data_IF_917667521736
#
_entry.id   IF_917667521736
#
_cell.length_a   1.000
_cell.length_b   1.000
_cell.length_c   1.000
_cell.angle_alpha   90.00
_cell.angle_beta   90.00
_cell.angle_gamma   90.00
#
_symmetry.space_group_name_H-M   'P 1'
#
loop_
_entity.id
_entity.type
_entity.pdbx_description
1 polymer ?
#
# COMPACT_ATOMS: atom_id res chain seq x y z
N UNK A 1 33.82 -14.86 -2.19
CA UNK A 1 33.56 -14.12 -3.32
C UNK A 1 32.23 -13.54 -3.05
N UNK A 2 32.96 -11.99 -3.67
CA UNK A 2 31.33 -11.04 -3.66
C UNK A 2 30.92 -11.12 -4.77
N UNK A 3 29.70 -11.40 -5.46
CA UNK A 3 28.65 -11.13 -5.92
C UNK A 3 28.62 -9.65 -6.34
N UNK A 4 29.07 -9.21 -7.61
CA UNK A 4 28.94 -8.04 -8.41
C UNK A 4 27.77 -7.38 -8.88
N UNK A 5 26.89 -6.71 -7.92
CA UNK A 5 25.25 -6.17 -8.71
C UNK A 5 25.60 -5.09 -9.67
N UNK A 6 25.18 -5.67 -10.91
CA UNK A 6 24.91 -4.66 -11.71
C UNK A 6 23.98 -4.01 -11.71
N UNK A 7 23.74 -2.42 -12.24
CA UNK A 7 22.23 -2.13 -12.23
C UNK A 7 21.80 -1.92 -13.99
N UNK A 8 20.48 -3.01 -13.80
CA UNK A 8 20.02 -2.85 -14.69
C UNK A 8 19.30 -2.02 -14.88
N UNK A 9 19.30 -1.07 -16.50
CA UNK A 9 19.19 -0.37 -17.08
C UNK A 9 17.32 -0.86 -17.07
N UNK A 10 16.91 0.98 -16.42
CA UNK A 10 15.24 1.15 -16.49
C UNK A 10 14.57 0.70 -17.60
N UNK A 11 13.70 -0.71 -17.77
CA UNK A 11 13.15 -0.71 -18.96
C UNK A 11 12.05 0.43 -19.38
N UNK A 12 11.70 0.66 -20.11
CA UNK A 12 10.68 1.49 -20.81
C UNK A 12 9.40 1.39 -19.67
N UNK A 13 8.35 2.06 -19.47
CA UNK A 13 7.27 1.69 -18.91
C UNK A 13 6.53 1.17 -19.99
N UNK A 14 5.71 0.20 -19.55
CA UNK A 14 4.43 -0.62 -20.76
C UNK A 14 3.44 1.22 -20.34
N UNK A 15 2.81 0.81 -21.37
CA UNK A 15 1.31 1.88 -21.10
C UNK A 15 0.50 1.73 -19.68
N UNK A 16 0.78 0.73 -19.25
CA UNK A 16 -0.34 0.63 -17.92
C UNK A 16 0.46 0.95 -16.81
N UNK A 17 2.00 0.99 -16.77
CA UNK A 17 2.65 1.12 -16.15
C UNK A 17 2.68 2.51 -15.44
N UNK A 18 3.21 3.48 -17.35
CA UNK A 18 3.05 4.60 -17.66
C UNK A 18 2.33 5.42 -17.20
N UNK A 19 0.51 4.75 -17.20
CA UNK A 19 -0.17 5.47 -16.52
C UNK A 19 -0.56 5.20 -14.73
N UNK A 20 -0.07 4.38 -14.24
CA UNK A 20 0.78 4.62 -13.15
C UNK A 20 1.25 5.61 -12.15
N UNK A 21 2.85 5.27 -12.96
CA UNK A 21 3.63 6.72 -12.66
C UNK A 21 2.77 7.90 -12.64
N UNK A 22 2.30 8.12 -13.85
CA UNK A 22 1.19 9.72 -13.79
C UNK A 22 0.19 9.86 -12.58
N UNK A 23 -0.46 8.94 -12.03
CA UNK A 23 -1.24 8.44 -11.21
C UNK A 23 -0.49 8.98 -9.50
N UNK A 24 0.95 8.46 -9.50
CA UNK A 24 1.89 8.04 -8.10
C UNK A 24 2.27 9.66 -8.59
N UNK A 25 2.36 10.41 -9.44
CA UNK A 25 3.22 12.10 -9.60
C UNK A 25 2.35 12.93 -9.29
N UNK A 26 0.85 13.39 -9.57
CA UNK A 26 -0.41 13.48 -9.43
C UNK A 26 -0.28 14.23 -7.63
N UNK A 27 -0.22 15.63 -8.04
CA UNK A 27 -0.73 16.28 -6.51
C UNK A 27 -1.60 15.37 -5.27
N UNK A 28 -1.08 15.14 -4.24
CA UNK A 28 -1.55 14.23 -3.57
C UNK A 28 -2.91 15.18 -2.73
N UNK A 29 -4.11 15.25 -2.66
CA UNK A 29 -5.36 16.15 -1.72
C UNK A 29 -4.19 16.03 -0.44
N UNK A 30 -4.54 16.99 0.47
CA UNK A 30 -3.61 16.79 1.55
C UNK A 30 -4.51 16.08 2.53
N UNK A 31 -3.81 15.44 3.33
CA UNK A 31 -4.29 14.43 4.53
C UNK A 31 -4.78 12.71 3.79
N UNK A 32 -4.81 12.40 2.08
CA UNK A 32 -4.91 11.29 1.72
C UNK A 32 -4.33 10.55 1.20
N UNK A 33 -4.32 9.28 1.99
CA UNK A 33 -4.00 8.21 2.19
C UNK A 33 -3.42 7.57 0.91
N UNK A 34 -1.95 7.17 -0.09
CA UNK A 34 -2.05 6.39 -1.52
C UNK A 34 -0.64 5.89 -1.24
N UNK A 35 -0.72 4.39 -1.81
CA UNK A 35 0.39 3.23 -2.14
C UNK A 35 1.49 4.22 -3.21
N UNK A 36 2.23 4.36 -2.42
CA UNK A 36 3.52 4.37 -2.94
C UNK A 36 3.88 3.38 -4.32
N UNK A 37 3.74 2.56 -4.16
CA UNK A 37 3.89 1.40 -4.92
C UNK A 37 3.08 1.16 -6.31
N UNK A 38 1.57 1.62 -6.57
CA UNK A 38 0.65 1.13 -7.41
C UNK A 38 -0.14 2.68 -7.33
N UNK A 39 -0.29 3.53 -6.93
CA UNK A 39 -1.25 4.67 -6.70
C UNK A 39 -2.52 4.81 -6.27
N UNK A 40 -3.04 3.59 -5.49
CA UNK A 40 -4.29 3.45 -5.12
C UNK A 40 -4.50 3.71 -4.10
N UNK A 41 -5.56 4.24 -3.36
CA UNK A 41 -6.47 4.85 -2.36
C UNK A 41 -6.94 3.78 -1.31
N UNK A 42 -7.48 2.64 -1.73
CA UNK A 42 -7.65 1.59 -0.73
C UNK A 42 -6.94 0.88 0.10
N UNK A 43 -7.00 1.01 1.12
CA UNK A 43 -6.44 0.34 2.54
C UNK A 43 -6.87 -0.58 3.00
N UNK A 44 -6.27 -1.69 3.38
CA UNK A 44 -7.23 -2.32 4.65
C UNK A 44 -6.39 -2.63 5.90
N UNK A 45 -7.11 -3.29 7.07
CA UNK A 45 -6.36 -3.67 8.32
C UNK A 45 -6.79 -4.89 8.79
N UNK A 46 -5.86 -6.21 8.90
CA UNK A 46 -5.83 -7.10 9.05
C UNK A 46 -6.12 -7.05 10.71
N UNK A 47 -7.23 -7.68 11.42
CA UNK A 47 -7.30 -7.81 12.49
C UNK A 47 -7.98 -9.47 12.46
N UNK A 48 -6.47 -10.29 13.53
CA UNK A 48 -6.65 -11.49 14.07
C UNK A 48 -7.77 -11.92 14.80
N UNK A 49 -8.32 -13.05 15.15
CA UNK A 49 -9.40 -13.42 16.08
C UNK A 49 -10.46 -12.42 16.29
N UNK A 50 -11.07 -11.92 15.28
CA UNK A 50 -12.17 -11.18 15.71
C UNK A 50 -13.36 -12.25 15.72
N UNK A 51 -14.40 -11.73 16.61
CA UNK A 51 -15.27 -13.15 17.00
C UNK A 51 -16.76 -12.08 16.91
N UNK A 52 -18.18 -13.04 17.14
CA UNK A 52 -19.23 -12.40 17.57
C UNK A 52 -19.60 -13.19 18.98
N UNK A 53 -20.17 -12.74 20.19
CA UNK A 53 -20.42 -13.04 20.90
C UNK A 53 -21.66 -14.07 20.84
N UNK A 54 -22.33 -14.33 22.41
CA UNK A 54 -23.78 -15.18 21.88
C UNK A 54 -24.92 -13.99 22.23
N UNK A 55 -24.80 -12.95 22.53
CA UNK A 55 -25.25 -12.05 22.45
C UNK A 55 -25.40 -11.17 20.75
N UNK A 56 -24.43 -11.79 20.07
CA UNK A 56 -24.63 -11.01 18.68
C UNK A 56 -23.56 -10.03 18.27
N UNK A 57 -22.78 -9.46 19.61
CA UNK A 57 -21.87 -8.56 18.92
C UNK A 57 -20.61 -8.50 18.83
N UNK A 58 -20.63 -8.00 18.08
CA UNK A 58 -19.09 -8.16 17.06
C UNK A 58 -17.53 -7.40 18.21
N UNK A 59 -16.86 -8.39 18.36
CA UNK A 59 -15.51 -7.98 18.86
C UNK A 59 -14.40 -8.20 18.05
N UNK A 60 -13.71 -6.91 18.17
CA UNK A 60 -12.48 -6.64 17.05
C UNK A 60 -11.73 -7.67 17.89
N UNK A 61 -10.74 -8.51 17.29
CA UNK A 61 -9.68 -9.22 17.95
C UNK A 61 -8.41 -7.90 17.63
N UNK A 62 -7.36 -9.15 17.22
CA UNK A 62 -5.74 -7.89 17.54
C UNK A 62 -5.43 -7.70 16.15
N UNK A 63 -5.09 -6.25 16.14
CA UNK A 63 -4.87 -5.83 14.79
C UNK A 63 -3.20 -6.06 14.59
N UNK A 64 -2.96 -7.02 12.92
CA UNK A 64 -1.86 -7.48 12.90
C UNK A 64 -1.01 -7.04 12.04
N UNK A 65 -1.71 -6.33 10.93
CA UNK A 65 -1.17 -5.14 9.89
C UNK A 65 -2.28 -4.07 10.09
N UNK A 66 -1.83 -2.77 9.93
CA UNK A 66 -2.64 -1.85 9.47
C UNK A 66 -1.94 -0.58 8.10
N UNK A 67 -3.28 -0.18 8.01
CA UNK A 67 -2.54 0.70 6.81
C UNK A 67 -2.33 0.27 5.67
N UNK A 68 -2.58 -1.31 5.37
CA UNK A 68 -1.97 -1.64 4.34
C UNK A 68 -2.93 -1.40 2.96
N UNK A 69 -1.86 -1.65 1.48
CA UNK A 69 -2.71 -1.27 0.44
C UNK A 69 -3.03 -2.52 -0.22
N UNK A 70 -4.50 -2.46 -0.27
CA UNK A 70 -5.38 -3.82 -0.80
C UNK A 70 -5.32 -3.92 -2.52
N UNK A 71 -4.61 -2.97 -2.90
CA UNK A 71 -4.41 -3.85 -4.41
C UNK A 71 -2.81 -4.07 -4.66
N UNK A 72 -2.22 -4.06 -3.48
CA UNK A 72 -1.23 -4.88 -3.65
C UNK A 72 -0.66 -5.62 -2.76
N UNK A 73 -1.54 -5.90 -1.52
CA UNK A 73 -1.69 -7.11 -1.00
C UNK A 73 -2.52 -8.34 -2.02
N UNK A 74 -3.68 -8.09 -2.78
CA UNK A 74 -4.22 -9.02 -3.87
C UNK A 74 -3.52 -9.58 -5.32
N UNK A 75 -1.99 -8.93 -5.09
CA UNK A 75 -0.73 -8.93 -5.82
C UNK A 75 0.08 -9.95 -4.90
N UNK A 76 0.12 -10.19 -3.77
CA UNK A 76 0.96 -10.86 -2.69
C UNK A 76 2.46 -9.63 -2.37
N UNK A 77 1.99 -8.48 -2.18
CA UNK A 77 2.82 -7.61 -2.78
C UNK A 77 2.32 -6.87 -1.17
N UNK A 78 3.25 -6.78 -0.04
CA UNK A 78 3.15 -6.26 1.49
C UNK A 78 3.44 -4.14 1.02
N UNK A 79 2.54 -3.95 1.41
CA UNK A 79 2.97 -2.22 1.26
C UNK A 79 2.26 -1.66 2.36
N UNK A 80 2.74 -0.49 3.06
CA UNK A 80 2.54 0.24 3.86
C UNK A 80 2.15 1.48 3.04
N UNK A 81 0.70 2.29 3.52
CA UNK A 81 0.31 3.00 3.04
C UNK A 81 0.64 4.61 3.90
N UNK A 82 1.28 4.73 5.10
CA UNK A 82 1.91 5.41 6.02
C UNK A 82 2.85 5.34 5.45
N UNK A 83 3.04 6.69 4.93
CA UNK A 83 5.05 6.98 4.45
C UNK A 83 5.76 7.48 5.85
N UNK A 84 7.07 6.98 5.94
CA UNK A 84 7.57 7.28 7.43
C UNK A 84 7.77 8.96 7.27
N UNK A 85 7.98 9.44 6.23
CA UNK A 85 7.69 11.30 6.48
C UNK A 85 6.17 11.49 5.57
N UNK A 86 5.53 12.14 6.18
CA UNK A 86 4.53 12.64 5.42
C UNK A 86 4.67 13.60 4.03
N UNK A 87 4.01 13.39 3.01
CA UNK A 87 4.54 14.18 1.79
C UNK A 87 4.18 15.36 2.18
N UNK A 88 4.87 16.65 1.68
CA UNK A 88 4.32 18.07 1.70
C UNK A 88 2.68 18.32 1.40
N UNK A 89 1.85 18.78 1.73
CA UNK A 89 0.60 19.39 1.18
C UNK A 89 0.98 20.53 -0.03
N UNK A 90 0.33 20.68 -1.15
CA UNK A 90 0.81 21.44 -2.09
C UNK A 90 -0.18 22.54 -1.62
#
# INVERSE_FOLDING_TARGET
MRAKLTLVPKTAPDPVQAVRERVKAMPRPEGWLQCNKCGSRTMFTAVNGSWIDGKGQYHRGTVVHDKLCLDCHKRGIHSPMMPSRPKPAT
#
